data_IF_256018834714
#
_entry.id   IF_256018834714
#
_cell.length_a   1.000
_cell.length_b   1.000
_cell.length_c   1.000
_cell.angle_alpha   90.00
_cell.angle_beta   90.00
_cell.angle_gamma   90.00
#
_symmetry.space_group_name_H-M   'P 1'
#
loop_
_entity.id
_entity.type
_entity.pdbx_description
1 polymer ?
#
# COMPACT_ATOMS: atom_id res chain seq x y z
N UNK A 1 -6.95 -43.56 45.23
CA UNK A 1 -6.55 -43.83 46.17
C UNK A 1 -5.21 -45.04 45.91
N UNK A 2 -4.04 -44.98 46.15
CA UNK A 2 -2.65 -44.22 45.58
C UNK A 2 -1.53 -45.61 45.36
N UNK A 3 -0.81 -45.19 44.37
CA UNK A 3 0.24 -45.73 44.77
C UNK A 3 1.77 -44.82 44.09
N UNK A 4 2.06 -43.83 45.35
CA UNK A 4 3.47 -43.37 44.69
C UNK A 4 4.91 -43.79 44.83
N UNK A 5 5.64 -43.39 43.47
CA UNK A 5 6.86 -43.31 43.84
C UNK A 5 7.61 -42.18 43.54
N UNK A 6 8.51 -41.87 44.56
CA UNK A 6 9.68 -41.27 44.88
C UNK A 6 10.71 -41.35 44.32
N UNK A 7 11.92 -40.77 43.37
CA UNK A 7 13.31 -40.31 43.62
C UNK A 7 13.35 -39.52 42.34
N UNK A 8 14.75 -38.70 42.62
CA UNK A 8 15.61 -38.22 43.06
C UNK A 8 15.94 -36.75 42.67
N UNK A 9 16.43 -36.28 44.15
CA UNK A 9 16.82 -34.79 43.77
C UNK A 9 18.58 -35.19 43.36
N UNK A 10 19.39 -34.51 42.49
CA UNK A 10 20.50 -34.08 42.35
C UNK A 10 20.63 -32.64 42.22
N UNK A 11 21.30 -31.90 42.99
CA UNK A 11 21.92 -30.54 42.79
C UNK A 11 23.35 -30.83 42.52
N UNK A 12 24.07 -30.05 41.33
CA UNK A 12 25.28 -29.53 41.56
C UNK A 12 25.89 -28.39 40.96
N UNK A 13 26.65 -27.87 41.25
CA UNK A 13 27.43 -26.58 41.73
C UNK A 13 28.21 -25.93 40.37
N UNK A 14 27.91 -24.47 41.01
CA UNK A 14 28.81 -23.20 40.94
C UNK A 14 30.15 -23.75 40.13
N UNK A 15 31.00 -23.24 39.04
CA UNK A 15 32.24 -23.03 38.86
C UNK A 15 32.15 -21.55 38.29
N UNK A 16 32.96 -20.35 38.81
CA UNK A 16 33.72 -18.98 37.98
C UNK A 16 35.01 -19.26 38.90
N UNK A 17 35.71 -18.93 37.51
CA UNK A 17 37.21 -18.62 37.53
C UNK A 17 37.35 -17.17 37.85
N UNK A 18 37.87 -16.55 38.69
CA UNK A 18 38.64 -15.34 38.76
C UNK A 18 40.03 -15.44 38.77
N UNK A 19 40.76 -14.17 38.58
CA UNK A 19 41.90 -13.87 38.47
C UNK A 19 42.91 -14.39 37.88
N UNK A 20 44.01 -13.52 36.97
CA UNK A 20 45.35 -13.04 37.49
C UNK A 20 46.05 -11.71 36.88
N UNK A 21 46.02 -11.06 37.69
CA UNK A 21 47.35 -9.73 37.85
C UNK A 21 48.67 -10.19 37.12
N UNK A 22 49.36 -9.57 36.58
CA UNK A 22 50.63 -8.71 36.68
C UNK A 22 51.36 -7.94 36.50
N UNK A 23 52.17 -6.90 37.37
CA UNK A 23 52.28 -5.71 36.49
C UNK A 23 53.67 -6.30 35.63
N UNK A 24 54.47 -5.16 35.62
CA UNK A 24 55.64 -4.39 35.60
C UNK A 24 55.65 -3.03 34.76
N UNK A 25 56.74 -2.11 35.93
CA UNK A 25 57.21 -0.70 35.00
C UNK A 25 58.08 -0.91 34.89
N UNK A 26 58.60 0.04 33.46
CA UNK A 26 60.18 0.59 33.16
C UNK A 26 59.90 1.94 32.87
N UNK A 27 60.48 2.62 33.29
CA UNK A 27 61.08 4.45 32.76
C UNK A 27 61.81 4.13 31.49
N UNK A 28 61.37 5.14 30.88
CA UNK A 28 62.52 5.34 29.53
C UNK A 28 62.25 6.99 29.10
N UNK A 29 62.62 7.79 29.15
CA UNK A 29 63.37 9.68 29.01
C UNK A 29 62.85 9.55 27.33
N UNK A 30 62.62 11.21 27.41
CA UNK A 30 62.14 11.78 26.35
C UNK A 30 62.67 11.43 25.19
N UNK A 31 63.11 11.65 23.27
CA UNK A 31 63.80 12.22 22.99
C UNK A 31 63.18 13.20 21.59
N UNK A 32 63.47 14.22 21.90
CA UNK A 32 62.86 15.19 20.75
C UNK A 32 62.81 15.00 19.51
N UNK A 33 61.74 15.14 18.69
CA UNK A 33 62.06 15.27 17.44
C UNK A 33 60.08 15.80 17.15
N UNK A 34 59.77 16.93 17.04
CA UNK A 34 58.71 17.13 15.70
C UNK A 34 58.14 18.87 15.55
N UNK A 35 59.11 19.68 15.29
CA UNK A 35 59.13 20.87 15.06
C UNK A 35 58.57 20.68 13.42
N UNK A 36 57.91 21.16 12.73
CA UNK A 36 56.83 21.10 11.44
C UNK A 36 55.13 20.37 11.18
N UNK A 37 55.04 19.99 12.34
CA UNK A 37 53.16 19.52 12.19
C UNK A 37 52.06 20.19 12.94
N UNK A 38 52.41 21.50 13.55
CA UNK A 38 51.54 22.35 14.01
C UNK A 38 50.69 23.07 13.06
N UNK A 39 51.44 23.77 12.10
CA UNK A 39 50.82 24.78 10.84
C UNK A 39 49.85 24.06 9.93
N UNK A 40 50.02 22.26 10.19
CA UNK A 40 49.10 21.99 8.98
C UNK A 40 47.27 21.83 9.58
N UNK A 41 47.64 21.20 11.39
CA UNK A 41 46.18 21.68 12.18
C UNK A 41 45.40 23.17 12.19
N UNK A 42 46.21 23.83 11.99
CA UNK A 42 46.05 25.22 12.56
C UNK A 42 45.32 25.51 11.28
N UNK A 43 45.32 25.37 9.84
CA UNK A 43 44.87 25.70 8.33
C UNK A 43 43.43 24.73 8.52
N UNK A 44 43.50 23.44 8.96
CA UNK A 44 42.00 22.46 9.02
C UNK A 44 41.02 23.13 9.42
N UNK A 45 41.46 23.50 10.86
CA UNK A 45 41.14 24.74 12.12
C UNK A 45 40.29 25.92 11.38
N UNK A 46 41.04 26.95 11.06
CA UNK A 46 40.67 27.46 10.20
C UNK A 46 39.44 27.92 9.17
N UNK A 47 39.91 26.48 8.26
CA UNK A 47 39.02 26.63 6.69
C UNK A 47 37.08 25.64 7.38
N UNK A 48 37.51 24.91 8.54
CA UNK A 48 36.21 24.28 9.30
C UNK A 48 35.61 25.98 9.89
N UNK A 49 36.15 26.34 10.40
CA UNK A 49 35.44 28.12 11.09
C UNK A 49 34.92 28.55 9.94
N UNK A 50 35.65 29.13 8.55
CA UNK A 50 35.08 30.02 7.42
C UNK A 50 33.51 29.22 6.82
N UNK A 51 33.55 27.95 6.39
CA UNK A 51 32.72 26.81 6.51
C UNK A 51 31.38 27.11 7.36
N UNK A 52 31.46 26.65 9.21
CA UNK A 52 30.61 27.31 9.21
C UNK A 52 30.25 28.35 9.71
N UNK A 53 30.66 29.25 9.72
CA UNK A 53 30.20 30.75 9.33
C UNK A 53 29.26 31.46 7.92
N UNK A 54 29.47 30.92 6.75
CA UNK A 54 29.45 30.79 5.78
C UNK A 54 27.87 29.90 5.64
N UNK A 55 27.87 28.45 6.21
CA UNK A 55 26.36 27.92 6.41
C UNK A 55 25.51 28.65 7.32
N UNK A 56 26.23 28.84 8.42
CA UNK A 56 25.04 30.26 9.67
C UNK A 56 24.26 30.99 8.86
N UNK A 57 25.54 31.74 7.83
CA UNK A 57 25.04 32.94 6.74
C UNK A 57 23.68 32.44 6.02
N UNK A 58 24.14 31.54 5.68
CA UNK A 58 22.75 30.95 4.12
C UNK A 58 21.46 30.63 4.94
N UNK A 59 21.74 29.86 6.30
CA UNK A 59 20.37 29.30 7.12
C UNK A 59 20.12 30.51 7.31
N UNK A 60 20.66 32.03 7.93
CA UNK A 60 19.68 33.22 7.86
C UNK A 60 19.23 33.84 7.28
N UNK A 61 19.82 33.72 5.81
CA UNK A 61 19.01 34.05 4.56
C UNK A 61 18.20 33.45 4.08
N UNK A 62 18.21 32.14 3.83
CA UNK A 62 17.00 31.33 4.17
C UNK A 62 15.37 31.54 5.18
N UNK A 63 16.39 31.64 6.18
CA UNK A 63 15.36 32.23 7.17
C UNK A 63 14.03 33.90 7.34
N UNK A 64 15.23 34.28 7.13
CA UNK A 64 14.51 35.83 6.06
C UNK A 64 13.86 35.15 5.08
N UNK A 65 14.30 35.09 3.74
CA UNK A 65 13.17 34.59 2.75
C UNK A 65 11.90 33.96 3.60
N UNK A 66 11.74 32.77 4.49
CA UNK A 66 10.77 32.58 5.02
C UNK A 66 9.94 32.91 5.63
N UNK A 67 10.49 34.08 6.34
CA UNK A 67 9.63 35.37 6.84
C UNK A 67 9.19 36.47 6.09
N UNK A 68 9.74 36.31 5.41
CA UNK A 68 9.27 37.45 4.20
C UNK A 68 8.33 36.65 3.60
N UNK A 69 8.53 35.65 3.32
CA UNK A 69 7.35 35.07 2.35
C UNK A 69 6.18 34.84 2.93
N UNK A 70 6.24 34.89 4.12
CA UNK A 70 5.07 34.41 5.58
C UNK A 70 4.87 35.41 5.68
N UNK A 71 4.92 36.98 5.58
CA UNK A 71 4.18 38.31 5.92
C UNK A 71 3.60 38.38 4.81
N UNK A 72 3.75 38.07 3.10
CA UNK A 72 2.72 38.24 2.35
C UNK A 72 1.88 37.18 2.02
N UNK A 73 1.39 36.91 3.38
CA UNK A 73 0.42 36.06 3.71
C UNK A 73 -1.08 37.39 4.10
N UNK A 74 -1.65 37.61 2.94
CA UNK A 74 -3.19 38.43 2.76
C UNK A 74 -4.17 37.83 3.42
N UNK A 75 -4.30 38.59 4.58
CA UNK A 75 -5.76 39.27 5.25
C UNK A 75 -6.20 37.94 5.27
N UNK A 76 -6.57 37.21 6.09
CA UNK A 76 -7.60 36.01 7.38
C UNK A 76 -8.59 35.80 5.91
N UNK A 77 -8.01 34.96 4.84
CA UNK A 77 -9.43 34.56 4.08
C UNK A 77 -8.65 32.67 3.90
N UNK A 78 -9.06 32.18 4.37
CA UNK A 78 -8.70 30.21 4.70
C UNK A 78 -8.88 30.39 3.38
N UNK A 79 -7.07 29.96 2.49
CA UNK A 79 -7.05 29.47 0.80
C UNK A 79 -7.74 28.62 0.63
N UNK A 80 -8.54 28.85 -0.31
CA UNK A 80 -9.66 27.32 -0.65
C UNK A 80 -9.00 26.74 -1.12
N UNK A 81 -9.37 25.24 -0.48
CA UNK A 81 -8.53 23.80 -1.15
C UNK A 81 -9.11 23.39 -2.31
N UNK A 82 -10.13 23.81 -3.50
CA UNK A 82 -9.69 23.82 -4.32
C UNK A 82 -10.90 24.59 -5.09
N UNK A 83 -10.49 25.68 -6.16
CA UNK A 83 -11.93 26.48 -6.63
C UNK A 83 -12.16 25.46 -8.52
N UNK A 84 -13.29 25.30 -8.72
CA UNK A 84 -13.68 25.39 -10.06
C UNK A 84 -14.33 26.24 -10.67
N UNK A 85 -14.36 26.47 -12.63
CA UNK A 85 -15.36 27.13 -12.69
C UNK A 85 -16.52 26.81 -12.87
N UNK A 86 -17.19 27.67 -12.38
CA UNK A 86 -19.02 27.13 -12.42
C UNK A 86 -19.59 26.87 -13.41
N UNK A 87 -18.68 28.06 -14.59
CA UNK A 87 -19.71 28.52 -16.00
C UNK A 87 -19.91 27.13 -16.89
N UNK A 88 -18.28 26.30 -16.76
CA UNK A 88 -17.96 24.89 -17.56
C UNK A 88 -18.89 23.71 -17.19
N UNK A 89 -19.58 23.78 -16.24
CA UNK A 89 -20.27 22.73 -15.75
C UNK A 89 -22.05 22.86 -15.99
N UNK A 90 -22.23 22.41 -17.35
CA UNK A 90 -23.37 22.15 -17.98
C UNK A 90 -24.92 22.05 -17.31
N UNK A 91 -25.00 21.14 -16.03
CA UNK A 91 -26.14 20.91 -15.62
C UNK A 91 -25.39 20.74 -14.05
N UNK A 92 -25.25 21.76 -12.99
CA UNK A 92 -25.17 21.35 -11.44
C UNK A 92 -26.95 21.53 -10.59
N UNK A 93 -27.23 20.69 -10.14
CA UNK A 93 -28.29 20.21 -9.88
C UNK A 93 -28.19 21.48 -8.56
N UNK A 94 -29.41 22.22 -8.15
CA UNK A 94 -29.64 23.00 -7.49
C UNK A 94 -29.11 23.03 -6.34
N UNK A 95 -29.32 21.81 -5.78
CA UNK A 95 -29.15 20.52 -4.27
C UNK A 95 -27.68 20.80 -3.84
N UNK A 96 -26.93 20.85 -4.87
CA UNK A 96 -25.82 20.75 -4.36
C UNK A 96 -24.50 22.41 -4.62
N UNK A 97 -25.32 23.22 -5.42
CA UNK A 97 -24.80 24.62 -4.96
C UNK A 97 -24.79 25.12 -4.00
N UNK A 98 -26.42 24.97 -2.53
CA UNK A 98 -25.92 25.01 -1.35
C UNK A 98 -24.53 24.57 -0.57
N UNK A 99 -23.97 23.93 -1.17
CA UNK A 99 -23.01 23.22 -0.54
C UNK A 99 -21.38 23.83 -1.01
N UNK A 100 -21.45 24.71 -1.67
CA UNK A 100 -20.29 25.30 -2.20
C UNK A 100 -20.01 27.14 -2.22
N UNK A 101 -19.13 27.52 -1.70
CA UNK A 101 -18.99 29.24 -2.04
C UNK A 101 -18.59 29.44 -3.36
N UNK A 102 -19.84 30.51 -3.78
CA UNK A 102 -19.01 31.08 -4.86
C UNK A 102 -18.29 32.45 -5.04
N UNK A 103 -17.67 32.07 -6.26
CA UNK A 103 -16.40 33.29 -5.65
C UNK A 103 -16.50 34.14 -7.20
N UNK A 104 -16.69 35.15 -7.49
CA UNK A 104 -16.53 35.87 -8.54
C UNK A 104 -14.82 35.85 -8.78
N UNK A 105 -14.30 35.78 -9.99
CA UNK A 105 -12.77 35.91 -9.60
C UNK A 105 -12.34 36.43 -11.39
N UNK A 106 -12.12 37.75 -11.80
CA UNK A 106 -12.08 38.30 -13.38
C UNK A 106 -12.79 38.01 -14.25
N UNK A 107 -14.62 38.10 -13.57
CA UNK A 107 -15.50 38.21 -14.48
C UNK A 107 -16.40 36.67 -14.28
N UNK A 108 -15.36 35.90 -13.88
CA UNK A 108 -16.03 34.31 -14.31
C UNK A 108 -16.33 33.57 -12.72
N UNK A 109 -17.84 33.05 -12.46
CA UNK A 109 -18.15 32.54 -11.10
C UNK A 109 -17.35 31.26 -11.10
N UNK A 110 -16.18 30.97 -10.15
CA UNK A 110 -15.95 30.09 -8.97
C UNK A 110 -16.50 29.53 -8.46
N UNK A 111 -16.59 28.25 -7.72
CA UNK A 111 -17.25 27.10 -6.81
C UNK A 111 -16.34 27.01 -6.16
N UNK A 112 -16.10 27.49 -5.03
CA UNK A 112 -14.64 27.23 -4.00
C UNK A 112 -15.31 25.87 -2.76
N UNK A 113 -14.16 25.66 -2.43
CA UNK A 113 -13.94 24.42 -1.11
C UNK A 113 -13.55 24.92 -0.38
N UNK A 114 -13.38 25.66 1.17
CA UNK A 114 -12.98 25.66 1.82
C UNK A 114 -13.04 24.82 3.49
N UNK A 115 -13.70 24.03 3.18
CA UNK A 115 -13.37 22.68 3.88
C UNK A 115 -13.94 21.39 3.08
N UNK A 116 -13.54 20.02 4.21
CA UNK A 116 -13.93 18.87 3.58
C UNK A 116 -15.57 18.58 2.71
N UNK A 117 -15.93 19.02 3.80
CA UNK A 117 -17.62 18.83 3.21
C UNK A 117 -17.93 19.80 2.02
N UNK A 118 -18.13 20.83 1.81
CA UNK A 118 -17.48 21.57 0.43
C UNK A 118 -16.75 20.45 -0.72
N UNK A 119 -15.33 20.43 -0.54
CA UNK A 119 -14.63 19.91 -1.59
C UNK A 119 -15.68 18.40 -2.41
N UNK A 120 -15.85 17.81 -1.35
CA UNK A 120 -17.05 16.40 -1.33
C UNK A 120 -18.00 17.12 -2.26
N UNK A 121 -18.81 18.01 -2.34
CA UNK A 121 -19.84 18.70 -3.05
C UNK A 121 -19.35 19.10 -4.31
N UNK A 122 -18.09 19.61 -4.04
CA UNK A 122 -17.18 20.07 -5.57
C UNK A 122 -16.83 19.12 -6.36
N UNK A 123 -16.44 17.83 -5.96
CA UNK A 123 -15.92 16.72 -6.34
C UNK A 123 -16.91 15.70 -7.11
N UNK A 124 -18.12 16.13 -6.55
CA UNK A 124 -19.31 15.80 -6.70
C UNK A 124 -20.01 15.93 -8.07
N UNK A 125 -20.03 17.58 -7.92
CA UNK A 125 -20.37 18.56 -9.30
C UNK A 125 -18.85 18.02 -10.61
N UNK A 126 -18.44 18.10 -9.70
CA UNK A 126 -17.10 18.05 -10.89
C UNK A 126 -17.21 16.62 -12.27
N UNK A 127 -17.60 15.44 -11.10
CA UNK A 127 -17.76 14.43 -11.41
C UNK A 127 -19.33 14.10 -12.35
N UNK A 128 -20.12 14.77 -12.31
CA UNK A 128 -21.60 14.76 -12.96
C UNK A 128 -21.19 15.60 -13.88
N UNK A 129 -21.01 16.81 -13.92
CA UNK A 129 -20.43 17.60 -14.90
C UNK A 129 -19.90 16.82 -16.30
N UNK A 130 -19.07 15.76 -16.19
CA UNK A 130 -18.37 15.46 -16.82
C UNK A 130 -19.23 14.37 -17.52
N UNK A 131 -20.00 14.18 -16.84
CA UNK A 131 -21.29 12.59 -17.20
C UNK A 131 -22.63 12.98 -17.99
N UNK A 132 -22.83 14.16 -18.73
CA UNK A 132 -24.04 14.90 -19.21
C UNK A 132 -23.77 14.35 -20.53
N UNK A 133 -22.82 14.01 -21.05
CA UNK A 133 -22.35 13.32 -23.21
C UNK A 133 -22.80 11.96 -22.98
N UNK A 134 -22.99 11.62 -21.88
CA UNK A 134 -23.32 9.88 -21.62
C UNK A 134 -24.15 9.75 -20.74
N UNK A 135 -25.29 9.57 -20.71
CA UNK A 135 -25.77 9.14 -19.39
C UNK A 135 -25.11 7.51 -19.23
N UNK A 136 -24.98 7.63 -18.18
CA UNK A 136 -24.53 5.64 -17.56
C UNK A 136 -26.27 5.21 -18.15
N UNK A 137 -26.18 4.66 -19.51
CA UNK A 137 -27.53 3.58 -19.80
C UNK A 137 -28.08 3.14 -18.51
N UNK A 138 -29.40 3.09 -18.04
CA UNK A 138 -30.19 2.98 -16.74
C UNK A 138 -29.81 1.59 -16.72
N UNK A 139 -29.26 1.04 -16.04
CA UNK A 139 -29.07 -0.42 -15.81
C UNK A 139 -30.43 -1.20 -15.63
N UNK A 140 -30.89 -1.70 -16.69
CA UNK A 140 -31.77 -2.21 -16.38
C UNK A 140 -31.81 -3.78 -16.36
N UNK A 141 -32.36 -4.38 -15.32
CA UNK A 141 -31.30 -5.46 -14.56
C UNK A 141 -32.77 -7.00 -15.95
N UNK A 142 -33.36 -6.72 -16.49
CA UNK A 142 -34.14 -7.05 -17.58
C UNK A 142 -33.21 -7.58 -18.66
N UNK A 143 -32.45 -6.59 -18.87
CA UNK A 143 -31.61 -6.97 -20.13
C UNK A 143 -30.19 -7.09 -19.64
N UNK A 144 -29.90 -7.78 -18.95
CA UNK A 144 -28.68 -8.33 -18.60
C UNK A 144 -28.69 -9.52 -19.06
N UNK A 145 -27.67 -9.03 -20.20
CA UNK A 145 -26.51 -10.66 -21.17
C UNK A 145 -25.48 -10.73 -20.06
N UNK A 146 -25.30 -11.96 -20.29
CA UNK A 146 -23.83 -12.47 -19.61
C UNK A 146 -23.25 -11.59 -20.20
N UNK A 147 -22.28 -10.78 -19.60
CA UNK A 147 -20.95 -10.14 -20.06
C UNK A 147 -20.32 -10.75 -21.16
N UNK A 148 -19.69 -10.26 -22.25
CA UNK A 148 -19.13 -10.80 -23.82
C UNK A 148 -18.13 -11.55 -23.67
N UNK A 149 -17.27 -10.60 -22.52
CA UNK A 149 -15.91 -11.60 -21.72
C UNK A 149 -15.84 -11.57 -20.23
N UNK A 150 -15.76 -12.77 -19.09
CA UNK A 150 -16.02 -12.85 -17.83
C UNK A 150 -15.16 -14.05 -17.71
N UNK A 151 -14.28 -14.15 -16.59
CA UNK A 151 -13.79 -15.19 -15.57
C UNK A 151 -14.16 -15.11 -14.12
N UNK A 152 -13.74 -16.51 -13.71
CA UNK A 152 -13.97 -16.45 -11.98
C UNK A 152 -13.10 -17.69 -11.79
N UNK A 153 -12.40 -17.41 -11.09
CA UNK A 153 -11.16 -19.23 -10.46
C UNK A 153 -10.91 -18.78 -9.54
N UNK A 154 -10.61 -20.10 -8.69
CA UNK A 154 -9.94 -20.43 -7.70
C UNK A 154 -8.60 -19.57 -7.68
N UNK A 155 -8.13 -18.73 -6.30
CA UNK A 155 -6.33 -18.69 -6.65
C UNK A 155 -5.68 -19.63 -5.74
N UNK A 156 -4.82 -19.59 -5.97
CA UNK A 156 -4.00 -21.13 -5.44
C UNK A 156 -2.41 -20.19 -4.80
N UNK A 157 -1.85 -20.91 -3.84
CA UNK A 157 -0.62 -20.30 -3.59
C UNK A 157 0.28 -20.25 -4.68
N UNK A 158 1.20 -19.73 -4.39
CA UNK A 158 2.56 -19.14 -5.08
C UNK A 158 3.38 -20.77 -4.86
N UNK A 159 3.73 -21.41 -5.78
CA UNK A 159 4.79 -22.13 -5.65
C UNK A 159 6.35 -21.74 -5.53
N UNK A 160 6.46 -22.27 -4.11
CA UNK A 160 7.88 -22.95 -3.93
C UNK A 160 8.22 -23.68 -3.76
N UNK A 161 9.58 -24.12 -4.21
CA UNK A 161 9.76 -25.77 -4.08
C UNK A 161 10.05 -25.83 -3.02
N UNK A 162 9.87 -25.66 -1.95
CA UNK A 162 10.51 -25.96 0.22
C UNK A 162 8.99 -26.52 0.21
N UNK A 163 9.11 -27.78 0.99
CA UNK A 163 8.12 -28.62 1.27
C UNK A 163 8.05 -28.73 2.87
N UNK A 164 8.74 -27.92 3.22
CA UNK A 164 8.58 -28.56 4.82
C UNK A 164 8.80 -26.77 5.20
N UNK A 165 8.92 -25.72 4.96
CA UNK A 165 9.03 -24.33 5.53
C UNK A 165 7.69 -23.83 6.93
N UNK A 166 7.92 -23.40 7.94
CA UNK A 166 7.11 -23.18 8.35
C UNK A 166 6.30 -22.04 7.75
N UNK A 167 4.87 -21.70 8.06
CA UNK A 167 3.74 -20.68 7.72
C UNK A 167 4.99 -18.97 7.00
N UNK A 168 5.14 -19.24 6.06
CA UNK A 168 5.89 -17.74 5.40
C UNK A 168 4.77 -16.39 6.18
N UNK A 169 5.26 -15.48 7.07
CA UNK A 169 4.55 -14.54 7.48
C UNK A 169 5.35 -13.19 7.02
N UNK A 170 5.63 -13.41 5.58
CA UNK A 170 6.55 -12.32 4.39
C UNK A 170 5.89 -11.04 4.46
N UNK A 171 6.64 -10.21 4.06
CA UNK A 171 5.66 -8.62 3.82
C UNK A 171 6.03 -8.55 2.14
N UNK A 172 6.99 -9.58 1.66
CA UNK A 172 7.24 -9.67 -0.30
C UNK A 172 6.16 -10.13 -0.57
N UNK A 173 5.37 -9.41 -1.65
CA UNK A 173 4.95 -9.70 -2.38
C UNK A 173 4.74 -11.24 -3.12
N UNK A 174 4.00 -11.74 -2.96
CA UNK A 174 4.28 -12.78 -4.11
C UNK A 174 2.87 -13.08 -5.45
N UNK A 175 2.96 -13.29 -6.36
CA UNK A 175 2.09 -13.89 -7.07
C UNK A 175 1.01 -14.84 -7.66
N UNK A 176 -0.12 -14.87 -7.01
CA UNK A 176 -1.18 -15.91 -6.66
C UNK A 176 -0.77 -16.63 -7.76
N UNK A 177 -1.24 -17.79 -7.89
CA UNK A 177 -1.41 -18.88 -9.49
C UNK A 177 -3.20 -18.51 -9.55
N UNK A 178 -3.45 -18.60 -10.78
CA UNK A 178 -4.94 -19.14 -10.79
C UNK A 178 -5.40 -21.02 -11.17
N UNK A 179 -6.21 -21.31 -10.72
CA UNK A 179 -6.75 -22.61 -11.06
C UNK A 179 -7.33 -22.65 -12.19
N UNK A 180 -6.55 -23.97 -12.97
CA UNK A 180 -7.27 -24.46 -14.40
C UNK A 180 -8.35 -24.82 -14.22
N UNK A 181 -9.63 -24.48 -14.92
CA UNK A 181 -11.12 -25.05 -14.66
C UNK A 181 -11.34 -26.85 -15.61
N UNK A 182 -11.38 -27.29 -15.03
CA UNK A 182 -11.86 -28.39 -15.42
C UNK A 182 -13.07 -28.87 -15.39
N UNK A 183 -13.67 -29.51 -16.01
CA UNK A 183 -15.64 -29.73 -16.18
C UNK A 183 -16.27 -29.78 -15.13
N UNK A 184 -15.39 -30.12 -13.84
CA UNK A 184 -15.93 -30.58 -12.80
C UNK A 184 -16.21 -29.63 -11.97
N UNK A 185 -15.47 -28.67 -12.55
CA UNK A 185 -14.95 -27.01 -11.67
C UNK A 185 -16.31 -26.07 -12.28
N UNK A 186 -17.01 -26.65 -13.58
CA UNK A 186 -17.86 -25.37 -14.51
C UNK A 186 -18.71 -24.59 -14.02
N UNK A 187 -19.86 -25.52 -12.49
CA UNK A 187 -20.55 -25.04 -11.80
C UNK A 187 -20.28 -23.64 -10.97
N UNK A 188 -18.96 -23.59 -10.21
CA UNK A 188 -18.28 -22.70 -9.76
C UNK A 188 -17.61 -21.62 -10.16
N UNK A 189 -16.82 -22.11 -11.53
CA UNK A 189 -15.08 -22.13 -12.17
C UNK A 189 -15.66 -21.22 -13.49
N UNK A 190 -15.21 -20.63 -13.92
CA UNK A 190 -15.60 -19.95 -15.48
C UNK A 190 -14.68 -19.12 -16.11
N UNK A 191 -14.29 -19.60 -17.59
CA UNK A 191 -13.71 -18.67 -18.23
C UNK A 191 -14.59 -18.39 -19.71
N UNK A 192 -14.27 -17.18 -20.21
CA UNK A 192 -14.93 -16.71 -21.38
C UNK A 192 -14.66 -15.70 -21.80
N UNK A 193 -13.88 -15.70 -23.40
CA UNK A 193 -13.14 -14.93 -24.04
C UNK A 193 -12.55 -13.83 -23.17
N UNK A 194 -11.33 -14.54 -22.15
CA UNK A 194 -10.43 -14.04 -21.79
C UNK A 194 -9.09 -15.35 -21.56
N UNK A 195 -8.24 -15.01 -21.72
CA UNK A 195 -7.21 -15.89 -21.81
C UNK A 195 -6.62 -16.20 -20.15
N UNK A 196 -6.69 -17.57 -19.62
CA UNK A 196 -6.23 -17.94 -18.54
C UNK A 196 -5.03 -18.17 -18.67
N UNK A 197 -4.49 -17.43 -17.63
CA UNK A 197 -2.73 -17.53 -17.70
C UNK A 197 -2.31 -18.32 -16.17
N UNK A 198 -1.49 -19.29 -16.06
CA UNK A 198 -1.09 -19.34 -14.42
C UNK A 198 -0.76 -18.65 -13.58
N UNK A 199 -0.74 -17.57 -14.14
CA UNK A 199 -0.04 -16.26 -13.08
C UNK A 199 -1.49 -15.11 -13.27
N UNK A 200 -2.09 -15.08 -13.76
CA UNK A 200 -3.13 -14.05 -14.79
C UNK A 200 -4.10 -14.32 -15.69
N UNK A 201 -4.92 -13.11 -15.23
CA UNK A 201 -6.09 -12.67 -16.73
C UNK A 201 -5.57 -12.47 -17.96
N UNK A 202 -5.14 -12.89 -18.60
CA UNK A 202 -5.06 -11.92 -20.11
C UNK A 202 -6.23 -11.79 -21.16
N UNK A 203 -6.54 -9.92 -21.00
CA UNK A 203 -7.57 -9.27 -21.61
C UNK A 203 -7.24 -10.13 -23.22
N UNK A 204 -8.43 -10.25 -23.98
CA UNK A 204 -8.59 -10.04 -25.58
C UNK A 204 -9.17 -9.24 -26.16
N UNK A 205 -10.59 -8.49 -25.88
CA UNK A 205 -11.04 -7.45 -26.11
C UNK A 205 -11.12 -6.12 -25.07
N UNK A 206 -11.11 -4.94 -25.89
CA UNK A 206 -11.11 -3.69 -25.04
C UNK A 206 -12.34 -3.51 -24.51
N UNK A 207 -12.40 -3.04 -23.70
CA UNK A 207 -13.25 -2.43 -22.59
C UNK A 207 -13.50 -1.85 -21.42
N UNK A 208 -14.56 -1.46 -20.58
CA UNK A 208 -14.32 -1.34 -19.17
C UNK A 208 -14.71 -2.70 -18.24
N UNK A 209 -13.93 -3.16 -17.61
CA UNK A 209 -13.90 -4.53 -16.72
C UNK A 209 -14.25 -3.96 -15.54
N UNK A 210 -15.10 -5.10 -14.38
CA UNK A 210 -15.31 -4.87 -13.37
C UNK A 210 -14.17 -6.35 -12.76
N UNK A 211 -13.05 -5.47 -11.84
CA UNK A 211 -11.95 -6.66 -11.49
C UNK A 211 -12.71 -6.88 -9.95
N UNK A 212 -12.39 -7.99 -9.24
CA UNK A 212 -12.58 -8.17 -8.30
C UNK A 212 -12.05 -9.54 -7.51
N UNK A 213 -11.33 -9.18 -6.35
CA UNK A 213 -10.66 -10.49 -5.63
C UNK A 213 -10.92 -10.84 -4.91
N UNK A 214 -10.66 -11.71 -3.97
CA UNK A 214 -10.66 -11.91 -2.55
C UNK A 214 -9.65 -12.74 -1.84
N UNK A 215 -9.14 -12.70 -0.67
CA UNK A 215 -8.30 -13.57 0.20
C UNK A 215 -8.66 -13.82 1.65
N UNK A 216 -8.99 -15.27 1.71
CA UNK A 216 -9.27 -15.03 3.30
C UNK A 216 -7.72 -15.40 4.21
N UNK A 217 -7.56 -14.76 4.96
CA UNK A 217 -6.56 -14.65 5.74
C UNK A 217 -6.45 -15.42 7.20
N UNK A 218 -5.59 -16.35 7.52
CA UNK A 218 -5.91 -17.24 8.92
C UNK A 218 -4.52 -17.52 9.36
N UNK A 219 -4.54 -17.04 10.52
CA UNK A 219 -3.64 -16.72 11.33
C UNK A 219 -3.09 -18.06 12.43
N UNK A 220 -4.26 -18.77 12.80
CA UNK A 220 -4.60 -20.08 13.46
C UNK A 220 -4.82 -18.99 15.06
N UNK A 221 -5.27 -20.06 15.64
CA UNK A 221 -5.80 -19.43 16.97
C UNK A 221 -4.55 -19.59 18.04
N UNK A 222 -3.69 -20.16 17.83
CA UNK A 222 -2.24 -20.44 18.86
C UNK A 222 -1.20 -19.15 18.19
N UNK A 223 -1.36 -18.46 17.47
CA UNK A 223 -0.45 -17.57 17.07
C UNK A 223 -0.55 -16.00 17.54
N UNK A 224 -0.69 -15.40 18.65
CA UNK A 224 -0.79 -13.81 19.27
C UNK A 224 0.61 -13.14 17.80
N UNK A 225 -0.44 -11.80 16.76
CA UNK A 225 -0.09 -11.04 16.14
C UNK A 225 1.31 -10.58 16.93
N UNK A 226 1.00 -10.08 18.24
CA UNK A 226 2.67 -9.48 18.82
C UNK A 226 3.83 -10.16 18.86
N UNK A 227 3.52 -11.56 18.78
CA UNK A 227 5.46 -12.29 18.05
C UNK A 227 5.50 -12.44 16.97
N UNK A 228 4.34 -11.98 16.03
CA UNK A 228 4.52 -11.54 14.10
C UNK A 228 5.55 -10.27 14.05
N UNK A 229 6.82 -10.80 13.15
CA UNK A 229 7.90 -9.61 12.82
C UNK A 229 6.45 -8.53 11.92
N UNK A 230 5.56 -9.21 11.14
CA UNK A 230 4.82 -8.27 10.34
C UNK A 230 3.79 -8.72 10.52
N UNK A 231 2.55 -7.55 11.29
CA UNK A 231 1.16 -7.41 11.78
C UNK A 231 -0.12 -7.21 10.09
N UNK A 232 0.83 -6.70 9.32
CA UNK A 232 -0.43 -6.46 8.37
C UNK A 232 0.22 -6.50 6.81
N UNK A 233 -0.71 -7.14 6.32
CA UNK A 233 -0.27 -8.17 4.76
C UNK A 233 -1.93 -7.46 4.05
N UNK A 234 -0.57 -7.67 2.60
CA UNK A 234 -1.30 -6.71 1.30
C UNK A 234 -2.02 -7.71 0.52
N UNK A 235 -2.82 -6.88 -0.02
CA UNK A 235 -3.55 -8.14 -1.41
C UNK A 235 -3.56 -7.28 -2.59
N UNK A 236 -3.02 -7.17 -3.17
CA UNK A 236 -3.22 -6.12 -4.55
C UNK A 236 -3.72 -6.72 -5.55
N UNK A 237 -4.57 -6.39 -6.51
CA UNK A 237 -4.99 -6.61 -8.47
C UNK A 237 -3.74 -5.81 -8.97
N UNK A 238 -2.99 -5.82 -9.69
CA UNK A 238 -2.17 -5.73 -10.75
C UNK A 238 -1.97 -5.67 -11.96
N UNK A 239 -2.05 -4.65 -13.08
CA UNK A 239 -1.95 -4.61 -14.16
C UNK A 239 -0.64 -4.86 -14.74
N UNK A 240 -0.31 -5.44 -15.77
CA UNK A 240 1.58 -5.60 -16.73
C UNK A 240 0.48 -5.40 -17.96
N UNK A 241 1.04 -4.34 -18.55
CA UNK A 241 1.13 -4.24 -20.14
C UNK A 241 2.53 -4.61 -20.50
N UNK A 242 2.35 -4.28 -22.13
CA UNK A 242 3.98 -4.53 -22.94
C UNK A 242 5.10 -3.93 -22.25
N UNK A 243 4.69 -2.94 -21.41
CA UNK A 243 6.34 -1.87 -20.90
C UNK A 243 5.77 -1.34 -19.49
N UNK A 244 5.27 -1.83 -19.04
CA UNK A 244 4.53 -1.10 -17.37
C UNK A 244 3.71 -2.14 -16.56
N UNK A 245 3.92 -3.08 -15.05
CA UNK A 245 2.97 -2.96 -14.30
C UNK A 245 2.40 -1.80 -13.94
N UNK A 246 1.30 -1.60 -13.24
CA UNK A 246 0.44 -0.92 -12.68
C UNK A 246 -0.17 -1.38 -11.33
N UNK A 247 -0.31 -1.09 -10.08
CA UNK A 247 -0.99 -1.32 -8.87
C UNK A 247 -2.63 -0.69 -9.58
N UNK A 248 -3.90 -1.27 -9.44
CA UNK A 248 -5.22 -1.17 -9.87
C UNK A 248 -5.81 -0.47 -8.27
N UNK A 249 -5.89 -1.61 -8.01
CA UNK A 249 -6.37 -2.36 -6.48
C UNK A 249 -5.56 -2.57 -5.48
N UNK A 250 -5.56 -1.75 -3.75
CA UNK A 250 -4.74 -2.79 -2.93
C UNK A 250 -5.70 -2.26 -2.10
N UNK A 251 -5.90 -3.55 -1.02
CA UNK A 251 -6.52 -3.57 0.10
C UNK A 251 -4.72 -4.40 1.30
N UNK A 252 -5.48 -4.49 2.66
CA UNK A 252 -4.98 -4.85 3.46
C UNK A 252 -5.74 -5.91 5.03
N UNK A 253 -5.12 -7.05 5.09
CA UNK A 253 -5.36 -7.33 6.60
C UNK A 253 -4.40 -6.95 7.53
N UNK A 254 -4.72 -6.95 8.49
CA UNK A 254 -4.20 -6.46 9.65
C UNK A 254 -4.60 -7.10 11.02
N UNK A 255 -3.52 -8.03 11.74
CA UNK A 255 -3.83 -8.98 12.68
C UNK A 255 -4.34 -8.10 14.17
N UNK A 256 -5.25 -8.99 14.60
CA UNK A 256 -5.92 -7.99 15.84
C UNK A 256 -5.31 -8.77 17.06
N UNK A 257 -4.76 -8.65 18.50
CA UNK A 257 -4.13 -8.93 19.34
C UNK A 257 -5.08 -9.52 20.24
N UNK A 258 -5.85 -8.59 20.25
CA UNK A 258 -7.50 -9.16 21.44
C UNK A 258 -8.76 -9.23 20.33
N UNK A 259 -8.77 -9.81 19.59
CA UNK A 259 -9.84 -10.04 18.96
C UNK A 259 -10.15 -11.74 19.16
N UNK A 260 -11.47 -12.11 18.92
CA UNK A 260 -12.17 -13.58 19.30
C UNK A 260 -12.02 -14.69 17.89
N UNK A 261 -11.35 -14.04 17.08
CA UNK A 261 -11.04 -14.78 15.72
C UNK A 261 -9.74 -13.64 14.73
N UNK A 262 -9.18 -13.79 14.58
CA UNK A 262 -7.99 -13.24 13.11
C UNK A 262 -8.20 -13.81 11.71
N UNK A 263 -9.46 -14.55 11.66
CA UNK A 263 -9.75 -15.20 10.41
C UNK A 263 -10.78 -13.95 10.04
N UNK A 264 -10.15 -13.22 8.70
CA UNK A 264 -10.66 -12.22 7.69
C UNK A 264 -10.56 -12.52 5.94
N UNK A 265 -11.48 -11.57 5.54
CA UNK A 265 -11.66 -11.78 4.58
C UNK A 265 -11.36 -10.66 3.43
N UNK A 266 -9.87 -10.31 2.94
CA UNK A 266 -9.60 -9.39 2.17
C UNK A 266 -10.17 -9.24 0.81
N UNK A 267 -11.42 -8.50 0.27
CA UNK A 267 -11.48 -8.31 -1.07
C UNK A 267 -10.86 -6.72 -1.10
N UNK A 268 -11.36 -6.91 -2.44
CA UNK A 268 -10.91 -5.44 -3.46
C UNK A 268 -11.09 -5.91 -4.70
N UNK A 269 -11.77 -4.48 -5.03
CA UNK A 269 -12.33 -4.66 -6.86
C UNK A 269 -12.78 -3.02 -7.10
N UNK A 270 -12.91 -3.17 -8.23
CA UNK A 270 -13.42 -2.30 -8.90
C UNK A 270 -13.86 -1.96 -10.68
N UNK A 271 -14.32 -1.02 -11.49
CA UNK A 271 -13.86 -1.02 -12.69
C UNK A 271 -13.07 -0.08 -13.32
N UNK A 272 -12.32 -0.87 -14.27
CA UNK A 272 -11.09 0.04 -15.14
C UNK A 272 -11.24 -0.32 -16.57
N UNK A 273 -10.80 0.43 -17.69
CA UNK A 273 -10.60 0.16 -18.91
C UNK A 273 -9.51 -0.99 -18.95
N UNK A 274 -9.60 -1.32 -19.62
CA UNK A 274 -8.11 -2.85 -20.07
C UNK A 274 -8.28 -3.10 -21.63
N UNK A 275 -7.11 -2.93 -22.00
CA UNK A 275 -6.95 -2.75 -23.89
C UNK A 275 -6.89 -4.63 -23.83
N UNK A 276 -6.39 -5.14 -25.43
CA UNK A 276 -6.00 -6.54 -25.74
C UNK A 276 -4.95 -6.51 -25.31
N UNK A 277 -4.28 -7.54 -24.20
CA UNK A 277 -3.06 -8.41 -24.26
C UNK A 277 -2.38 -7.67 -22.85
N UNK A 278 -3.89 -6.65 -21.78
CA UNK A 278 -3.57 -6.73 -21.24
C UNK A 278 -3.61 -7.65 -19.97
N UNK A 279 -2.55 -7.89 -18.97
CA UNK A 279 -2.78 -8.87 -18.00
C UNK A 279 -2.93 -8.88 -16.59
N UNK A 280 -4.27 -9.12 -15.86
CA UNK A 280 -4.59 -8.99 -14.56
C UNK A 280 -3.96 -9.93 -13.68
N UNK A 281 -2.76 -9.37 -13.18
CA UNK A 281 -2.65 -10.55 -11.97
C UNK A 281 -2.94 -10.12 -10.33
N UNK A 282 -2.75 -10.79 -9.76
CA UNK A 282 -3.38 -11.12 -8.13
C UNK A 282 -1.85 -11.28 -7.51
N UNK A 283 -1.52 -10.36 -6.62
CA UNK A 283 -0.83 -10.63 -5.81
C UNK A 283 -0.84 -10.11 -3.83
N UNK A 284 -0.13 -11.16 -3.44
CA UNK A 284 -0.76 -11.16 -1.43
C UNK A 284 1.30 -11.32 -0.77
N UNK A 285 0.96 -10.20 0.20
CA UNK A 285 1.98 -10.69 1.34
C UNK A 285 1.91 -11.72 1.80
N UNK A 286 2.65 -12.72 3.09
CA UNK A 286 1.83 -13.65 4.19
C UNK A 286 0.80 -14.41 3.34
N UNK A 287 1.59 -14.89 2.22
CA UNK A 287 0.93 -15.99 1.07
C UNK A 287 0.66 -17.39 2.08
N UNK A 288 1.63 -17.95 3.54
CA UNK A 288 1.19 -18.82 4.29
C UNK A 288 0.27 -18.75 4.65
N UNK A 289 -0.80 -17.26 4.71
CA UNK A 289 -1.43 -17.00 5.78
C UNK A 289 -3.05 -17.03 5.14
N UNK A 290 -2.81 -17.45 4.04
CA UNK A 290 -3.91 -17.64 2.62
C UNK A 290 -4.73 -18.81 3.00
N UNK A 291 -5.67 -19.40 3.29
CA UNK A 291 -6.85 -20.23 3.19
C UNK A 291 -7.35 -20.27 2.45
N UNK A 292 -6.76 -21.46 1.34
CA UNK A 292 -7.04 -21.77 -0.02
C UNK A 292 -8.23 -22.98 -0.43
N UNK A 293 -9.49 -21.59 -0.16
CA UNK A 293 -10.54 -22.51 -0.44
C UNK A 293 -11.50 -22.04 -1.43
N UNK A 294 -12.37 -21.99 -2.61
CA UNK A 294 -13.09 -21.89 -3.50
C UNK A 294 -13.74 -20.76 -3.18
N UNK A 295 -14.59 -20.66 -2.26
CA UNK A 295 -15.31 -20.04 -1.92
C UNK A 295 -15.12 -18.28 -1.27
N UNK A 296 -13.74 -18.39 -0.91
CA UNK A 296 -12.96 -17.34 0.24
C UNK A 296 -12.10 -16.96 -0.46
N UNK A 297 -11.29 -17.44 -1.30
CA UNK A 297 -10.18 -17.14 -2.09
C UNK A 297 -9.67 -17.85 -3.75
N UNK A 298 -10.91 -16.17 -4.66
CA UNK A 298 -10.82 -16.28 -5.73
C UNK A 298 -11.04 -15.18 -6.11
N UNK A 299 -10.69 -15.34 -7.89
CA UNK A 299 -10.25 -13.65 -8.12
C UNK A 299 -11.37 -13.83 -9.27
N UNK A 300 -11.77 -12.81 -10.15
CA UNK A 300 -12.90 -12.61 -11.74
C UNK A 300 -12.39 -11.45 -12.09
N UNK A 301 -12.86 -11.11 -13.73
CA UNK A 301 -13.46 -10.37 -13.88
C UNK A 301 -14.64 -10.32 -14.66
N UNK A 302 -15.29 -9.59 -14.85
CA UNK A 302 -16.42 -9.21 -15.87
C UNK A 302 -16.24 -7.59 -16.96
N UNK A 303 -16.78 -7.88 -18.23
CA UNK A 303 -16.72 -6.98 -19.25
C UNK A 303 -18.00 -6.23 -19.01
N UNK A 304 -18.18 -5.08 -18.47
CA UNK A 304 -18.95 -3.91 -18.49
C UNK A 304 -19.67 -3.31 -19.16
N UNK A 305 -18.71 -3.09 -20.38
CA UNK A 305 -19.24 -2.75 -21.69
C UNK A 305 -17.79 -2.47 -22.49
N UNK A 306 -18.02 -2.65 -23.98
CA UNK A 306 -17.25 -2.45 -24.66
C UNK A 306 -16.83 -1.20 -25.13
N UNK A 307 -15.65 -0.81 -25.75
CA UNK A 307 -15.02 0.63 -26.17
C UNK A 307 -14.99 0.57 -27.90
#
# INVERSE_FOLDING_TARGET
MPVIRTSQIEDEYIYVPHHHLSRVRTNRRPTDRRSYKTNSYQWVVFVLTIISMVTSFFLIIIGFFHTELSKFSLKNVNPAIACLDCSKTDHIPHNLLDYVVLKEINGIDYCCAYNTKELTALLEISMRGKHVKSALPAFNVSNFSLSSASAHVQLLAPIKESTRSPIEFTDELATMLLKDVSEHDKKFEHVRKVDLLKDGFKVIHSGVYYLYSSVNFKIGSEIKCSTLSYTTWHHTIEKKSSSQSMVLFKSAYTCCNDCTSNDETSYTGGAIRLLPGDVINIKISGYGLAFIDRNSTFAGLMMMGES
#
